data_IF_072440376507
#
_entry.id   IF_072440376507
#
_cell.length_a   1.000
_cell.length_b   1.000
_cell.length_c   1.000
_cell.angle_alpha   90.00
_cell.angle_beta   90.00
_cell.angle_gamma   90.00
#
_symmetry.space_group_name_H-M   'P 1'
#
loop_
_entity.id
_entity.type
_entity.pdbx_description
1 polymer ?
#
# COMPACT_ATOMS: atom_id res chain seq x y z
N UNK A 1 -13.64 30.58 -6.14
CA UNK A 1 -12.53 29.32 -6.53
C UNK A 1 -13.03 28.46 -6.90
N UNK A 2 -13.89 27.85 -5.66
CA UNK A 2 -14.90 26.46 -5.63
C UNK A 2 -16.01 26.11 -7.24
N UNK A 3 -16.55 28.09 -7.18
CA UNK A 3 -17.52 27.88 -8.11
C UNK A 3 -16.87 27.87 -9.24
N UNK A 4 -16.03 28.17 -9.25
CA UNK A 4 -15.41 28.55 -11.26
C UNK A 4 -14.95 27.10 -11.54
N UNK A 5 -14.40 26.21 -10.61
CA UNK A 5 -13.84 24.78 -10.65
C UNK A 5 -15.56 24.30 -11.10
N UNK A 6 -16.48 24.24 -10.42
CA UNK A 6 -17.69 23.15 -10.63
C UNK A 6 -18.58 23.69 -11.80
N UNK A 7 -18.34 25.31 -12.32
CA UNK A 7 -18.84 25.51 -13.46
C UNK A 7 -18.01 25.09 -14.56
N UNK A 8 -16.74 25.09 -14.31
CA UNK A 8 -15.68 24.36 -15.81
C UNK A 8 -16.31 23.01 -15.63
N UNK A 9 -16.34 22.19 -14.35
CA UNK A 9 -16.75 20.94 -14.41
C UNK A 9 -18.66 20.53 -14.69
N UNK A 10 -19.11 21.46 -14.82
CA UNK A 10 -20.43 21.09 -15.37
C UNK A 10 -20.24 21.56 -16.75
N UNK A 11 -19.54 22.27 -17.81
CA UNK A 11 -19.19 22.34 -19.11
C UNK A 11 -18.95 20.96 -19.69
N UNK A 12 -18.15 20.28 -19.07
CA UNK A 12 -17.95 18.48 -19.31
C UNK A 12 -18.97 17.67 -18.33
N UNK A 13 -19.95 18.19 -18.15
CA UNK A 13 -21.14 16.95 -17.74
C UNK A 13 -20.62 15.98 -16.71
N UNK A 14 -19.99 16.64 -15.43
CA UNK A 14 -19.31 16.27 -14.56
C UNK A 14 -20.03 16.65 -13.44
N UNK A 15 -20.50 15.97 -12.70
CA UNK A 15 -21.48 16.06 -11.84
C UNK A 15 -20.75 16.04 -10.49
N UNK A 16 -20.00 15.28 -10.40
CA UNK A 16 -18.69 15.04 -8.89
C UNK A 16 -17.92 14.35 -9.86
N UNK A 17 -16.10 14.93 -8.60
CA UNK A 17 -15.31 14.46 -9.51
C UNK A 17 -14.89 13.19 -8.91
N UNK A 18 -14.66 12.19 -10.16
CA UNK A 18 -14.93 10.58 -9.84
C UNK A 18 -14.11 10.03 -11.02
N UNK A 19 -13.40 8.87 -10.83
CA UNK A 19 -13.21 8.36 -12.06
C UNK A 19 -13.58 7.34 -12.65
N UNK A 20 -13.80 6.79 -14.10
CA UNK A 20 -14.27 5.24 -14.70
C UNK A 20 -13.43 4.23 -13.94
N UNK A 21 -14.34 4.02 -12.63
CA UNK A 21 -13.66 3.08 -11.72
C UNK A 21 -13.52 1.71 -12.51
N UNK A 22 -14.51 1.24 -13.39
CA UNK A 22 -14.67 -0.39 -14.19
C UNK A 22 -13.88 -0.08 -15.45
N UNK A 23 -13.25 1.07 -15.77
CA UNK A 23 -12.01 0.62 -16.70
C UNK A 23 -11.01 0.62 -16.27
N UNK A 24 -9.82 -0.16 -16.66
CA UNK A 24 -8.55 -0.51 -15.93
C UNK A 24 -7.88 0.10 -16.61
N UNK A 25 -6.79 0.68 -15.93
CA UNK A 25 -5.62 2.10 -16.36
C UNK A 25 -6.23 3.43 -16.18
N UNK A 26 -5.54 4.35 -17.24
CA UNK A 26 -6.02 5.95 -17.23
C UNK A 26 -6.86 5.85 -17.81
N UNK A 27 -8.23 6.22 -18.04
CA UNK A 27 -8.92 6.79 -18.69
C UNK A 27 -8.85 8.13 -19.50
N UNK A 28 -8.98 8.87 -20.78
CA UNK A 28 -9.30 10.14 -20.99
C UNK A 28 -10.14 10.61 -20.01
N UNK A 29 -11.52 10.32 -19.61
CA UNK A 29 -11.93 10.81 -18.43
C UNK A 29 -11.12 11.33 -17.15
N UNK A 30 -10.32 10.35 -16.52
CA UNK A 30 -9.63 10.30 -15.26
C UNK A 30 -8.62 11.82 -15.57
N UNK A 31 -7.98 11.75 -16.93
CA UNK A 31 -7.41 12.59 -17.17
C UNK A 31 -8.04 14.28 -17.25
N UNK A 32 -8.89 14.04 -17.99
CA UNK A 32 -10.06 15.29 -17.83
C UNK A 32 -10.05 15.65 -16.57
N UNK A 33 -11.08 14.75 -15.14
CA UNK A 33 -11.04 15.32 -14.14
C UNK A 33 -9.83 15.82 -13.01
N UNK A 34 -8.88 14.75 -13.45
CA UNK A 34 -7.61 15.37 -12.47
C UNK A 34 -6.97 17.04 -13.91
N UNK A 35 -6.88 17.19 -14.95
CA UNK A 35 -6.54 18.52 -15.05
C UNK A 35 -7.91 19.66 -14.61
N UNK A 36 -8.69 19.41 -14.76
CA UNK A 36 -9.34 20.74 -14.15
C UNK A 36 -9.22 20.74 -12.88
N UNK A 37 -9.54 19.80 -12.01
CA UNK A 37 -8.57 19.84 -10.37
C UNK A 37 -7.78 20.26 -10.24
N UNK A 38 -6.52 20.47 -10.93
CA UNK A 38 -5.22 20.80 -11.02
C UNK A 38 -5.04 22.20 -11.70
N UNK A 39 -5.54 22.60 -12.38
CA UNK A 39 -5.64 24.01 -13.07
C UNK A 39 -6.79 24.94 -11.97
N UNK A 40 -7.31 24.52 -11.08
CA UNK A 40 -8.08 25.18 -10.54
C UNK A 40 -7.22 25.38 -9.02
N UNK A 41 -6.89 24.59 -8.94
CA UNK A 41 -6.03 24.44 -7.40
C UNK A 41 -4.62 25.48 -7.66
N UNK A 42 -4.02 24.85 -8.61
CA UNK A 42 -2.85 26.11 -9.06
C UNK A 42 -3.49 27.40 -8.92
N UNK A 43 -4.67 28.09 -9.72
CA UNK A 43 -5.01 29.04 -10.59
C UNK A 43 -5.72 29.57 -8.83
N UNK A 44 -6.30 28.66 -7.71
CA UNK A 44 -6.56 29.14 -6.35
C UNK A 44 -4.86 29.94 -5.49
N UNK A 45 -3.91 29.04 -5.78
CA UNK A 45 -2.62 29.17 -5.14
C UNK A 45 -2.08 30.50 -5.56
N UNK A 46 -1.99 31.00 -6.96
CA UNK A 46 -1.42 32.33 -7.83
C UNK A 46 -2.45 32.69 -7.18
N UNK A 47 -3.80 32.93 -6.90
CA UNK A 47 -4.06 34.09 -6.04
C UNK A 47 -4.29 34.34 -4.43
N UNK A 48 -3.41 33.21 -4.41
CA UNK A 48 -2.79 33.51 -2.59
C UNK A 48 -4.11 32.85 -1.68
N UNK A 49 -4.69 32.04 -2.30
CA UNK A 49 -6.06 31.87 -1.64
C UNK A 49 -5.76 30.80 -0.86
N UNK A 50 -4.21 30.38 -0.72
CA UNK A 50 -3.48 29.33 0.70
C UNK A 50 -2.78 30.49 1.54
N UNK A 51 -2.71 31.22 1.55
CA UNK A 51 -1.98 32.34 2.84
C UNK A 51 -1.77 31.37 4.12
N UNK A 52 -2.90 31.15 4.59
CA UNK A 52 -3.03 30.23 5.96
C UNK A 52 -2.31 29.20 5.86
N UNK A 53 -2.00 28.38 4.80
CA UNK A 53 -1.40 27.47 4.67
C UNK A 53 -0.18 27.43 3.32
N UNK A 54 1.03 28.29 3.56
CA UNK A 54 2.03 28.32 2.64
C UNK A 54 3.18 27.15 2.41
N UNK A 55 2.12 26.59 0.80
CA UNK A 55 2.73 25.62 0.33
C UNK A 55 3.85 26.11 -0.26
N UNK A 56 5.24 25.48 0.04
CA UNK A 56 6.22 25.36 -0.55
C UNK A 56 6.46 25.21 -2.11
N UNK A 57 7.11 26.16 -3.09
CA UNK A 57 7.23 26.56 -4.39
C UNK A 57 7.44 25.27 -5.27
N UNK A 58 8.28 24.32 -4.67
CA UNK A 58 8.80 23.66 -4.93
C UNK A 58 7.54 22.45 -5.16
N UNK A 59 6.63 22.13 -4.54
CA UNK A 59 5.88 21.22 -4.61
C UNK A 59 4.75 21.03 -5.11
N UNK A 60 4.68 22.23 -5.74
CA UNK A 60 3.68 22.59 -6.23
C UNK A 60 3.70 22.99 -8.07
N UNK A 61 4.18 21.90 -8.31
CA UNK A 61 4.39 21.74 -9.95
C UNK A 61 2.75 21.03 -10.35
N UNK A 62 2.79 21.53 -11.61
CA UNK A 62 1.62 20.40 -12.10
C UNK A 62 1.45 19.14 -12.25
N UNK A 63 2.44 18.22 -11.98
CA UNK A 63 2.77 16.88 -12.19
C UNK A 63 3.04 16.47 -10.45
N UNK A 64 3.27 17.12 -9.42
CA UNK A 64 3.17 16.57 -8.20
C UNK A 64 1.72 17.19 -7.50
N UNK A 65 1.10 18.39 -8.03
CA UNK A 65 -0.12 18.21 -8.00
C UNK A 65 -0.99 17.32 -8.65
N UNK A 66 -1.12 16.67 -9.65
CA UNK A 66 -1.87 15.87 -10.59
C UNK A 66 -1.21 14.56 -9.74
N UNK A 67 -0.15 14.05 -8.96
CA UNK A 67 -0.07 13.20 -8.07
C UNK A 67 -1.26 13.11 -7.20
N UNK A 68 -1.07 14.70 -6.28
CA UNK A 68 -1.96 14.25 -4.71
C UNK A 68 -3.24 14.11 -5.61
N UNK A 69 -3.97 14.67 -6.18
CA UNK A 69 -5.48 15.06 -6.78
C UNK A 69 -5.78 13.56 -7.15
N UNK A 70 -4.83 12.78 -8.24
CA UNK A 70 -5.01 11.58 -8.44
C UNK A 70 -5.09 10.33 -7.12
N UNK A 71 -4.07 10.84 -6.38
CA UNK A 71 -4.22 9.92 -4.84
C UNK A 71 -5.60 10.32 -4.02
N UNK A 72 -5.49 11.42 -3.99
CA UNK A 72 -6.76 12.24 -3.22
C UNK A 72 -8.58 11.22 -3.85
N UNK A 73 -8.29 11.45 -4.83
CA UNK A 73 -9.57 10.52 -5.77
C UNK A 73 -9.56 9.47 -5.58
N UNK A 74 -8.34 8.56 -5.63
CA UNK A 74 -8.58 7.08 -5.44
C UNK A 74 -8.82 6.69 -4.36
N UNK A 75 -8.54 7.54 -3.27
CA UNK A 75 -9.00 7.46 -1.80
C UNK A 75 -10.22 7.45 -1.45
N UNK A 76 -10.64 8.50 -2.45
CA UNK A 76 -12.10 8.42 -2.13
C UNK A 76 -13.31 7.00 -2.71
N UNK A 77 -12.44 6.40 -3.60
CA UNK A 77 -13.14 4.81 -4.36
C UNK A 77 -13.66 4.26 -3.04
N UNK A 78 -12.56 4.22 -1.93
CA UNK A 78 -12.40 3.06 -0.56
C UNK A 78 -13.44 3.71 0.16
N UNK A 79 -14.19 4.67 0.59
CA UNK A 79 -15.47 5.45 0.94
C UNK A 79 -17.04 5.14 0.62
N UNK A 80 -16.85 4.70 -0.88
CA UNK A 80 -18.00 5.03 -1.33
C UNK A 80 -18.68 3.39 -1.10
N UNK A 81 -18.01 2.15 -0.99
CA UNK A 81 -18.42 0.86 -1.26
C UNK A 81 -18.15 0.03 -0.29
N UNK A 82 -17.75 0.20 1.30
CA UNK A 82 -17.51 -0.37 2.24
C UNK A 82 -18.42 0.63 3.59
N UNK A 83 -19.07 -0.64 4.57
CA UNK A 83 -19.95 -0.37 5.47
C UNK A 83 -18.71 0.39 6.54
N UNK A 84 -19.42 1.43 7.18
CA UNK A 84 -18.50 2.41 8.04
C UNK A 84 -17.79 1.27 9.45
N UNK A 85 -18.45 0.30 9.88
CA UNK A 85 -18.17 -0.42 10.84
C UNK A 85 -17.21 -1.43 10.32
N UNK A 86 -17.69 -2.06 9.51
CA UNK A 86 -16.28 -3.41 8.76
C UNK A 86 -15.08 -2.69 8.74
N UNK A 87 -14.73 -1.04 8.31
CA UNK A 87 -13.70 -0.94 7.48
C UNK A 87 -12.97 -0.53 9.31
N UNK A 88 -14.01 -0.16 10.15
CA UNK A 88 -12.71 0.54 11.48
C UNK A 88 -12.23 -0.77 11.96
N UNK A 89 -12.81 -2.46 12.08
CA UNK A 89 -12.05 -3.48 12.33
C UNK A 89 -10.91 -4.04 11.60
N UNK A 90 -11.23 -3.93 10.08
CA UNK A 90 -9.92 -4.01 9.58
C UNK A 90 -8.93 -3.23 9.43
N UNK A 91 -8.81 -1.74 9.75
CA UNK A 91 -7.80 -1.11 9.76
C UNK A 91 -7.56 -1.18 11.02
N UNK A 92 -7.98 -1.07 12.63
CA UNK A 92 -7.59 -2.15 13.34
C UNK A 92 -6.78 -3.12 13.30
N UNK A 93 -7.36 -4.25 12.70
CA UNK A 93 -6.72 -5.53 12.64
C UNK A 93 -5.41 -5.27 12.05
N UNK A 94 -5.29 -4.25 10.25
CA UNK A 94 -4.20 -4.06 9.55
C UNK A 94 -2.84 -3.59 10.44
N UNK A 95 -3.33 -2.41 11.44
CA UNK A 95 -2.19 -1.79 12.28
C UNK A 95 -1.47 -2.80 12.97
N UNK A 96 -2.40 -3.80 13.84
CA UNK A 96 -1.81 -4.75 14.54
C UNK A 96 -1.07 -5.61 13.88
N UNK A 97 -1.23 -6.07 12.24
CA UNK A 97 -0.54 -6.66 11.90
C UNK A 97 0.57 -6.06 11.46
N UNK A 98 0.56 -4.96 10.88
CA UNK A 98 1.68 -3.51 10.77
C UNK A 98 2.80 -3.40 11.91
N UNK A 99 2.21 -3.09 13.35
CA UNK A 99 3.59 -2.98 14.27
C UNK A 99 3.67 -4.61 14.58
N UNK A 100 3.07 -5.82 14.71
CA UNK A 100 3.64 -7.25 15.05
C UNK A 100 5.09 -7.70 13.72
N UNK A 101 4.50 -7.26 12.47
CA UNK A 101 6.10 -7.46 11.22
C UNK A 101 6.75 -6.33 11.28
N UNK A 102 6.68 -4.86 11.75
CA UNK A 102 7.62 -3.66 12.14
C UNK A 102 8.26 -4.15 13.25
N UNK A 103 7.77 -4.88 14.59
CA UNK A 103 8.52 -5.36 15.64
C UNK A 103 9.29 -6.13 15.42
N UNK A 104 8.23 -7.78 14.67
CA UNK A 104 9.62 -8.46 13.97
C UNK A 104 10.62 -8.22 13.36
N UNK A 105 10.70 -7.58 12.20
CA UNK A 105 11.75 -7.31 11.90
C UNK A 105 12.90 -6.35 12.23
N UNK A 106 12.18 -5.35 13.21
CA UNK A 106 13.38 -5.03 14.17
C UNK A 106 14.56 -5.99 15.09
N UNK A 107 13.54 -6.60 15.62
CA UNK A 107 14.13 -7.89 16.21
C UNK A 107 15.04 -8.92 15.68
N UNK A 108 14.59 -9.19 14.57
CA UNK A 108 15.37 -10.43 13.40
C UNK A 108 16.85 -9.51 12.65
N UNK A 109 16.33 -7.96 12.21
CA UNK A 109 16.81 -7.82 10.97
C UNK A 109 18.00 -6.29 11.61
N UNK A 110 17.42 -5.55 12.66
CA UNK A 110 17.64 -4.34 13.08
C UNK A 110 16.89 -3.13 12.96
N UNK A 111 17.15 -2.08 13.45
CA UNK A 111 15.87 -0.79 13.41
C UNK A 111 15.87 -0.07 11.92
N UNK A 112 17.15 -0.38 11.41
CA UNK A 112 17.29 0.60 10.42
C UNK A 112 16.95 -0.16 8.85
N UNK A 113 17.00 -1.47 9.02
CA UNK A 113 16.77 -2.34 7.84
C UNK A 113 15.17 -2.12 7.92
N UNK A 114 14.89 -2.54 9.20
CA UNK A 114 13.14 -2.87 9.35
C UNK A 114 12.44 -1.15 8.83
N UNK A 115 12.83 -0.44 8.97
CA UNK A 115 12.58 0.67 8.30
C UNK A 115 12.09 1.34 7.09
N UNK A 116 13.37 0.41 6.54
CA UNK A 116 13.75 0.58 4.76
C UNK A 116 12.85 -0.36 4.47
N UNK A 117 12.30 -1.66 4.90
CA UNK A 117 11.61 -2.72 4.35
C UNK A 117 10.33 -2.72 4.98
N UNK A 118 9.78 -2.25 5.94
CA UNK A 118 8.61 -1.89 6.20
C UNK A 118 8.35 0.08 6.54
N UNK A 119 7.91 0.57 5.69
CA UNK A 119 8.25 2.14 6.24
C UNK A 119 6.85 2.65 5.94
N UNK A 120 5.54 1.35 5.87
CA UNK A 120 4.23 2.36 5.73
C UNK A 120 3.41 1.22 6.09
N UNK A 121 2.61 1.68 6.21
CA UNK A 121 0.90 0.72 6.54
C UNK A 121 0.58 -0.17 5.23
N UNK A 122 0.91 0.13 4.65
CA UNK A 122 0.54 -0.40 3.64
C UNK A 122 1.46 -1.86 2.81
N UNK A 123 2.19 -1.93 3.56
CA UNK A 123 3.05 -3.14 3.41
C UNK A 123 2.28 -4.32 4.27
N UNK A 124 1.00 -4.06 4.54
CA UNK A 124 -0.26 -4.65 5.44
C UNK A 124 -1.22 -5.21 3.73
N UNK A 125 -0.99 -4.61 2.86
CA UNK A 125 -2.11 -4.30 1.47
C UNK A 125 -2.39 -5.88 1.13
N UNK A 126 -1.69 -6.75 1.71
CA UNK A 126 -1.72 -8.55 1.50
C UNK A 126 -3.07 -8.96 1.74
N UNK A 127 -3.32 -8.21 2.83
CA UNK A 127 -4.45 -8.35 4.00
C UNK A 127 -5.81 -8.25 3.76
N UNK A 128 -6.90 -9.00 3.30
CA UNK A 128 -8.28 -8.63 3.17
C UNK A 128 -8.91 -9.35 3.80
N UNK A 129 -10.21 -8.78 3.76
CA UNK A 129 -11.69 -9.44 4.84
C UNK A 129 -12.70 -10.09 3.93
N UNK A 130 -13.06 -11.72 3.61
CA UNK A 130 -14.04 -11.72 2.62
C UNK A 130 -15.07 -11.42 3.06
N UNK A 131 -16.23 -11.90 2.55
CA UNK A 131 -17.68 -11.68 3.55
C UNK A 131 -18.60 -12.36 4.79
N UNK A 132 -17.75 -13.36 5.13
CA UNK A 132 -17.56 -13.92 6.24
C UNK A 132 -16.59 -13.95 7.18
N UNK A 133 -16.06 -12.67 7.17
CA UNK A 133 -14.89 -11.89 8.21
C UNK A 133 -13.94 -12.93 8.35
N UNK A 134 -13.52 -13.79 7.48
CA UNK A 134 -12.46 -14.46 7.58
C UNK A 134 -11.02 -13.53 6.63
N UNK A 135 -10.06 -13.70 7.59
CA UNK A 135 -8.72 -12.91 6.95
C UNK A 135 -8.33 -13.72 5.91
N UNK A 136 -7.90 -12.97 4.71
CA UNK A 136 -7.37 -13.66 3.61
C UNK A 136 -6.09 -13.31 3.34
N UNK A 137 -4.91 -13.46 3.26
CA UNK A 137 -4.07 -13.15 2.45
C UNK A 137 -3.93 -13.18 1.07
N UNK A 138 -3.76 -12.25 0.18
CA UNK A 138 -3.87 -11.81 -1.36
C UNK A 138 -2.67 -11.59 -1.59
N UNK A 139 -2.14 -12.41 -2.53
CA UNK A 139 -1.21 -11.96 -3.74
C UNK A 139 -1.03 -10.98 -4.28
N UNK A 140 -0.35 -9.77 -3.64
CA UNK A 140 -0.67 -8.21 -4.34
C UNK A 140 0.33 -8.23 -5.94
N UNK A 141 0.13 -8.14 -6.98
CA UNK A 141 0.24 -7.86 -7.97
C UNK A 141 1.71 -7.05 -8.30
N UNK A 142 1.67 -5.57 -7.47
CA UNK A 142 2.97 -5.27 -7.38
C UNK A 142 4.08 -5.70 -6.50
N UNK A 143 3.78 -6.73 -5.51
CA UNK A 143 4.75 -7.19 -4.99
C UNK A 143 5.40 -8.50 -5.03
N UNK A 144 7.18 -8.13 -5.06
CA UNK A 144 8.01 -8.77 -5.39
C UNK A 144 7.78 -10.26 -4.85
N UNK A 145 7.87 -11.51 -5.65
CA UNK A 145 8.17 -12.94 -4.57
C UNK A 145 8.43 -13.10 -3.56
N UNK A 146 10.34 -12.82 -3.62
CA UNK A 146 11.29 -12.07 -2.60
C UNK A 146 10.43 -11.27 -1.37
N UNK A 147 10.12 -10.19 -1.51
CA UNK A 147 9.39 -9.42 -0.27
C UNK A 147 8.07 -10.13 -0.17
N UNK A 148 7.48 -10.84 -0.52
CA UNK A 148 6.53 -11.65 0.04
C UNK A 148 6.88 -12.77 0.96
N UNK A 149 7.80 -13.60 0.34
CA UNK A 149 8.23 -14.49 1.36
C UNK A 149 8.69 -14.02 2.93
N UNK A 150 9.63 -12.66 2.73
CA UNK A 150 10.44 -11.75 3.61
C UNK A 150 8.85 -12.00 4.40
N UNK A 151 7.93 -11.59 4.27
CA UNK A 151 6.98 -10.77 5.02
C UNK A 151 6.08 -12.43 5.48
N UNK A 152 6.09 -13.22 4.74
CA UNK A 152 6.07 -14.38 5.66
C UNK A 152 6.58 -14.74 6.52
N UNK A 153 8.02 -15.11 6.50
CA UNK A 153 8.95 -15.35 7.25
C UNK A 153 8.81 -14.19 8.52
N UNK A 154 8.31 -13.43 8.34
CA UNK A 154 8.41 -12.34 9.15
C UNK A 154 7.18 -12.78 10.37
N UNK A 155 6.08 -12.98 9.84
CA UNK A 155 4.56 -13.70 10.30
C UNK A 155 5.09 -14.96 10.98
N UNK A 156 5.76 -15.78 10.71
CA UNK A 156 6.33 -17.17 10.89
C UNK A 156 6.97 -17.10 12.30
N UNK A 157 7.96 -16.08 11.89
CA UNK A 157 8.46 -15.86 13.10
C UNK A 157 7.84 -15.07 14.56
N UNK A 158 6.81 -14.31 13.92
CA UNK A 158 6.08 -13.93 15.11
C UNK A 158 4.88 -14.91 15.77
N UNK A 159 4.41 -15.45 14.94
CA UNK A 159 3.78 -17.09 15.64
C UNK A 159 4.78 -18.00 16.69
N UNK A 160 5.94 -18.39 16.11
CA UNK A 160 6.68 -19.17 16.72
C UNK A 160 7.44 -18.05 18.02
N UNK A 161 7.55 -17.00 17.99
CA UNK A 161 7.98 -16.28 19.05
C UNK A 161 6.75 -15.61 20.14
N UNK A 162 5.30 -16.08 19.63
CA UNK A 162 3.96 -15.74 20.32
C UNK A 162 4.48 -17.31 21.51
N UNK A 163 4.46 -18.39 20.68
CA UNK A 163 4.19 -19.92 21.24
C UNK A 163 4.99 -19.63 22.25
N UNK A 164 6.37 -19.53 21.76
CA UNK A 164 7.56 -20.40 22.70
C UNK A 164 7.03 -19.25 24.25
N UNK A 165 6.40 -18.17 23.91
CA UNK A 165 6.16 -17.41 25.27
C UNK A 165 4.49 -17.47 25.94
N UNK A 166 3.71 -17.99 24.82
CA UNK A 166 2.55 -17.59 25.75
C UNK A 166 1.55 -19.54 25.45
N UNK A 167 2.47 -20.07 24.61
CA UNK A 167 2.08 -21.43 24.34
C UNK A 167 1.33 -21.50 23.03
N UNK A 168 0.77 -22.88 22.73
CA UNK A 168 0.17 -23.17 21.59
C UNK A 168 -1.35 -22.25 21.38
N UNK A 169 -2.07 -21.86 22.37
CA UNK A 169 -3.24 -21.45 22.33
C UNK A 169 -3.28 -19.62 21.78
N UNK A 170 -2.18 -19.55 22.75
CA UNK A 170 -2.48 -18.00 22.36
C UNK A 170 -1.40 -17.65 21.11
N UNK A 171 -0.44 -18.74 20.14
CA UNK A 171 -0.48 -18.61 18.90
C UNK A 171 -1.25 -19.26 18.09
N UNK A 172 -2.04 -19.78 18.49
CA UNK A 172 -3.85 -20.11 17.12
C UNK A 172 -4.34 -19.25 17.51
N UNK A 173 -4.59 -18.43 18.05
CA UNK A 173 -5.15 -16.77 18.02
C UNK A 173 -4.66 -15.72 17.90
N UNK A 174 -3.44 -15.80 17.30
CA UNK A 174 -3.15 -14.36 16.53
C UNK A 174 -3.37 -14.18 14.88
N UNK A 175 -3.26 -12.80 14.71
CA UNK A 175 -3.85 -12.54 13.43
C UNK A 175 -3.14 -13.39 12.05
N UNK A 176 -1.85 -13.55 12.39
CA UNK A 176 -0.68 -14.16 11.54
C UNK A 176 -1.50 -15.66 11.23
N UNK A 177 -1.70 -15.91 11.85
CA UNK A 177 -2.38 -17.78 12.09
C UNK A 177 -3.34 -17.94 11.48
N UNK A 178 -4.26 -16.80 11.60
CA UNK A 178 -5.55 -16.96 11.22
C UNK A 178 -5.81 -16.26 9.12
N UNK A 179 -4.68 -15.73 8.86
CA UNK A 179 -4.77 -15.61 7.39
C UNK A 179 -4.58 -16.69 6.64
N UNK A 180 -5.85 -16.82 5.68
CA UNK A 180 -6.20 -17.97 4.75
C UNK A 180 -5.28 -17.43 3.44
N UNK A 181 -4.61 -18.01 2.35
CA UNK A 181 -3.86 -18.04 1.52
C UNK A 181 -5.29 -17.56 0.55
N UNK A 182 -5.49 -17.07 -0.35
CA UNK A 182 -6.30 -16.89 -1.37
C UNK A 182 -5.84 -16.29 -2.78
N UNK A 183 -6.09 -16.98 -3.92
CA UNK A 183 -5.28 -16.89 -5.37
C UNK A 183 -5.74 -15.68 -5.83
N UNK A 184 -6.96 -14.45 -5.65
CA UNK A 184 -7.40 -13.67 -6.16
C UNK A 184 -6.67 -12.19 -6.32
N UNK A 185 -6.23 -11.85 -7.64
CA UNK A 185 -6.09 -10.78 -8.21
C UNK A 185 -6.53 -9.66 -7.60
N UNK A 186 -5.81 -8.90 -6.73
CA UNK A 186 -6.95 -7.94 -6.47
C UNK A 186 -5.72 -6.55 -6.61
N UNK A 187 -6.78 -5.49 -6.97
CA UNK A 187 -5.98 -4.55 -7.35
C UNK A 187 -5.50 -3.55 -6.22
N UNK A 188 -4.78 -3.87 -5.11
CA UNK A 188 -4.12 -3.19 -4.04
C UNK A 188 -3.21 -2.24 -4.26
N UNK A 189 -3.51 -1.44 -3.31
CA UNK A 189 -2.87 0.16 -3.34
C UNK A 189 -1.26 -0.41 -2.78
N UNK A 190 -0.26 0.03 -3.87
CA UNK A 190 1.19 -0.20 -3.74
C UNK A 190 1.90 0.20 -2.14
N UNK A 191 2.35 0.04 -1.60
CA UNK A 191 3.42 0.24 -0.47
C UNK A 191 4.35 1.35 -0.66
N UNK A 192 4.23 2.82 -0.69
CA UNK A 192 5.06 3.27 -1.37
C UNK A 192 6.58 3.59 -0.18
N UNK A 193 7.24 3.95 -0.88
CA UNK A 193 8.76 4.18 0.45
C UNK A 193 9.85 2.90 0.13
N UNK A 194 9.05 1.50 -0.67
CA UNK A 194 9.85 0.80 -0.46
C UNK A 194 11.54 0.53 -1.36
N UNK A 195 11.87 -0.30 -1.38
CA UNK A 195 13.33 -0.59 -2.44
C UNK A 195 12.74 -0.57 -3.65
N UNK A 196 13.66 -0.64 -4.22
CA UNK A 196 12.94 -1.05 -6.37
C UNK A 196 12.70 -2.42 -5.98
N UNK A 197 13.82 -3.11 -5.52
CA UNK A 197 14.02 -4.81 -6.14
C UNK A 197 12.52 -5.95 -4.40
N UNK A 198 12.02 -4.91 -4.14
CA UNK A 198 10.71 -5.22 -3.34
C UNK A 198 9.43 -5.14 -4.62
N UNK A 199 9.22 -4.58 -5.30
CA UNK A 199 7.86 -4.79 -5.98
C UNK A 199 8.55 -5.42 -7.30
N UNK A 200 7.54 -5.91 -7.97
CA UNK A 200 7.51 -6.67 -8.87
C UNK A 200 8.03 -6.05 -9.94
N UNK A 201 8.77 -6.81 -11.35
CA UNK A 201 9.25 -5.96 -12.13
C UNK A 201 8.08 -5.65 -13.69
N UNK A 202 7.10 -6.48 -13.47
CA UNK A 202 6.43 -6.06 -14.59
C UNK A 202 5.06 -4.75 -14.13
N UNK A 203 4.96 -4.85 -12.18
CA UNK A 203 4.03 -3.62 -12.08
C UNK A 203 5.13 -2.83 -12.34
N UNK A 204 6.26 -2.48 -12.09
CA UNK A 204 7.31 -1.09 -12.06
C UNK A 204 7.55 -0.61 -13.72
N UNK A 205 7.14 -1.72 -14.45
CA UNK A 205 7.51 -1.34 -16.16
C UNK A 205 6.02 -0.84 -16.40
N UNK A 206 4.80 -1.57 -15.90
CA UNK A 206 3.88 -0.69 -16.05
C UNK A 206 3.56 0.56 -15.56
N UNK A 207 4.12 1.34 -14.60
CA UNK A 207 4.07 2.26 -14.15
C UNK A 207 4.01 3.59 -14.76
N UNK A 208 3.49 4.95 -15.40
CA UNK A 208 3.92 6.04 -15.81
C UNK A 208 4.76 6.86 -15.09
N UNK A 209 5.26 7.75 -15.30
CA UNK A 209 6.29 8.62 -14.24
C UNK A 209 5.28 9.28 -13.00
N UNK A 210 4.33 9.91 -12.98
CA UNK A 210 3.67 10.51 -11.93
C UNK A 210 3.35 9.05 -11.02
N UNK A 211 2.73 7.87 -11.55
CA UNK A 211 3.20 6.78 -10.43
C UNK A 211 4.52 6.34 -9.54
N UNK A 212 5.42 6.35 -10.17
CA UNK A 212 6.48 5.97 -10.25
C UNK A 212 6.76 7.27 -8.93
N UNK A 213 6.49 8.24 -9.15
CA UNK A 213 7.31 9.69 -8.09
C UNK A 213 6.26 9.77 -7.11
N UNK A 214 4.68 9.13 -7.24
CA UNK A 214 3.93 8.88 -6.11
C UNK A 214 4.29 8.01 -5.31
N UNK A 215 4.71 6.74 -5.72
CA UNK A 215 5.33 5.79 -5.09
C UNK A 215 6.77 5.73 -4.03
N UNK A 216 7.40 7.09 -4.19
CA UNK A 216 8.97 7.60 -3.65
C UNK A 216 9.86 6.29 -3.64
N UNK A 217 10.12 5.58 -4.89
CA UNK A 217 10.51 4.60 -5.00
C UNK A 217 11.97 4.53 -4.35
N UNK A 218 12.71 3.72 -3.15
CA UNK A 218 14.15 3.70 -2.73
C UNK A 218 15.19 2.92 -3.78
N UNK A 219 16.32 3.23 -3.30
CA UNK A 219 17.68 2.67 -4.11
C UNK A 219 17.16 0.67 -3.60
N UNK A 220 17.61 -0.06 -4.54
CA UNK A 220 17.68 -1.43 -4.25
C UNK A 220 18.29 -2.23 -2.67
N UNK A 221 17.69 -2.45 -1.61
CA UNK A 221 18.12 -3.01 -0.43
C UNK A 221 18.91 -4.52 -0.92
N UNK A 222 20.45 -4.44 -0.64
CA UNK A 222 21.15 -4.81 -1.54
C UNK A 222 21.38 -6.06 -0.05
N UNK A 223 20.92 -5.88 0.88
CA UNK A 223 21.23 -7.54 1.85
C UNK A 223 19.54 -8.36 1.58
N UNK A 224 18.72 -7.80 0.94
CA UNK A 224 17.01 -8.48 0.99
C UNK A 224 17.11 -9.89 1.03
N UNK A 225 18.15 -10.82 0.13
CA UNK A 225 18.39 -12.06 0.04
C UNK A 225 18.99 -13.01 1.50
N UNK A 226 19.84 -11.66 1.78
CA UNK A 226 21.06 -12.32 3.15
C UNK A 226 19.76 -11.92 4.10
N UNK A 227 18.94 -11.24 4.30
CA UNK A 227 17.84 -11.04 5.09
C UNK A 227 17.31 -12.24 5.41
N UNK A 228 16.32 -12.93 3.97
CA UNK A 228 15.64 -13.96 4.14
C UNK A 228 16.61 -14.99 4.37
N UNK A 229 17.00 -15.33 4.12
CA UNK A 229 17.97 -16.55 4.42
C UNK A 229 18.81 -16.72 6.20
N UNK A 230 18.71 -15.31 6.24
CA UNK A 230 18.98 -15.22 7.86
C UNK A 230 17.76 -15.33 8.83
N UNK A 231 16.38 -15.32 8.47
CA UNK A 231 15.12 -15.34 9.23
C UNK A 231 14.41 -16.35 9.10
N UNK A 232 14.93 -17.25 8.07
CA UNK A 232 14.20 -18.99 7.68
C UNK A 232 14.27 -19.88 8.72
N UNK A 233 13.26 -20.28 9.64
CA UNK A 233 13.21 -21.08 10.43
C UNK A 233 13.83 -22.37 10.01
N UNK A 234 14.78 -22.98 11.02
CA UNK A 234 15.90 -24.14 10.67
C UNK A 234 15.12 -25.44 10.17
N UNK A 235 14.12 -25.00 10.76
CA UNK A 235 12.81 -26.23 10.26
C UNK A 235 12.16 -26.50 8.74
N UNK A 236 12.37 -25.83 8.22
CA UNK A 236 11.90 -25.16 6.68
C UNK A 236 13.19 -25.32 6.07
N UNK A 237 14.51 -25.34 6.36
CA UNK A 237 15.01 -25.02 5.74
C UNK A 237 15.88 -27.40 5.66
N UNK A 238 15.14 -28.01 6.61
CA UNK A 238 14.97 -29.24 6.72
C UNK A 238 13.78 -29.95 5.83
N UNK A 239 12.70 -28.96 5.15
CA UNK A 239 11.96 -29.67 4.51
C UNK A 239 12.29 -29.83 2.52
N UNK A 240 12.77 -28.60 2.40
CA UNK A 240 13.45 -27.97 1.37
C UNK A 240 14.93 -29.37 0.77
N UNK A 241 15.00 -30.06 1.84
CA UNK A 241 16.27 -31.04 1.35
C UNK A 241 15.83 -32.68 1.17
N UNK A 242 14.38 -32.87 1.22
CA UNK A 242 13.93 -33.88 0.82
C UNK A 242 13.23 -34.00 -0.20
N UNK A 243 13.48 -32.70 -0.97
CA UNK A 243 12.93 -33.06 -2.94
C UNK A 243 14.06 -32.53 -3.56
N UNK A 244 15.36 -32.66 -3.56
CA UNK A 244 16.68 -32.67 -4.05
C UNK A 244 16.90 -34.28 -4.13
#
# INVERSE_FOLDING_TARGET
YKSLCLSEMAQHNIQHPTFQWDVKGQTRWDGLVIDILVKHWLYAKNKEAFQEYPLQSDFCTKTIVSAIVEQWLRRQKASYGKDEITNQNLSRIKKKLFQNRLHMAKKLLGCETASQIIPHMNCISDTEEDKDGNLLCIESNWCHNKYSLLLHLLDTNTICSIRDRKGNNAANRCLESHRIIARNDSDQTACPGLPSNCYSEEFLNGLNATHKLSLSIQKPCVQLDQHIFSITPQHILAEASVHL
#
